data_IF_643252312049
#
_entry.id   IF_643252312049
#
_cell.length_a   1.000
_cell.length_b   1.000
_cell.length_c   1.000
_cell.angle_alpha   90.00
_cell.angle_beta   90.00
_cell.angle_gamma   90.00
#
_symmetry.space_group_name_H-M   'P 1'
#
loop_
_entity.id
_entity.type
_entity.pdbx_description
1 polymer ?
#
# COMPACT_ATOMS: atom_id res chain seq x y z
N UNK A 1 11.64 0.66 -12.17
CA UNK A 1 13.00 0.02 -11.75
C UNK A 1 12.23 -0.34 -10.10
N UNK A 2 11.86 1.11 -9.65
CA UNK A 2 10.94 1.04 -7.94
C UNK A 2 10.06 -0.15 -8.12
N UNK A 3 9.21 -0.42 -8.69
CA UNK A 3 7.81 -1.95 -9.23
C UNK A 3 8.85 -2.68 -8.98
N UNK A 4 9.72 -3.02 -9.24
CA UNK A 4 10.48 -4.53 -9.66
C UNK A 4 11.03 -4.82 -8.28
N UNK A 5 11.41 -3.72 -7.54
CA UNK A 5 12.34 -4.52 -6.29
C UNK A 5 11.12 -4.44 -5.55
N UNK A 6 10.44 -3.52 -5.67
CA UNK A 6 9.26 -3.48 -4.45
C UNK A 6 8.61 -4.64 -4.31
N UNK A 7 7.99 -5.34 -5.38
CA UNK A 7 6.94 -6.39 -5.67
C UNK A 7 8.31 -7.67 -5.10
N UNK A 8 9.44 -7.63 -5.59
CA UNK A 8 10.37 -8.84 -5.03
C UNK A 8 10.48 -8.96 -4.10
N UNK A 9 10.75 -7.78 -3.14
CA UNK A 9 11.02 -7.18 -1.83
C UNK A 9 9.71 -8.08 -0.39
N UNK A 10 8.03 -7.36 -1.34
CA UNK A 10 7.30 -7.19 -0.11
C UNK A 10 5.99 -8.32 -0.80
N UNK A 11 6.03 -8.88 -1.53
CA UNK A 11 5.01 -9.42 -2.28
C UNK A 11 5.35 -10.68 -2.87
N UNK A 12 5.28 -11.39 -1.73
CA UNK A 12 6.42 -12.93 -2.26
C UNK A 12 5.19 -13.51 -2.81
N UNK A 13 4.18 -14.18 -2.40
CA UNK A 13 2.65 -14.54 -3.21
C UNK A 13 2.36 -14.37 -4.41
N UNK A 14 3.15 -13.67 -5.58
CA UNK A 14 2.87 -13.98 -6.70
C UNK A 14 4.82 -13.72 -7.76
N UNK A 15 4.34 -14.25 -8.77
CA UNK A 15 5.63 -14.24 -9.77
C UNK A 15 6.02 -13.20 -10.25
N UNK A 16 7.84 -12.40 -10.58
CA UNK A 16 8.17 -11.69 -11.50
C UNK A 16 7.75 -12.61 -12.94
N UNK A 17 7.24 -11.49 -13.94
CA UNK A 17 7.53 -9.96 -13.95
C UNK A 17 5.72 -9.15 -13.36
N UNK A 18 4.81 -10.27 -13.45
CA UNK A 18 3.38 -9.87 -13.37
C UNK A 18 3.15 -8.99 -12.75
N UNK A 19 3.49 -9.18 -10.91
CA UNK A 19 3.34 -8.48 -9.55
C UNK A 19 3.72 -7.20 -9.96
N UNK A 20 4.96 -6.83 -10.83
CA UNK A 20 5.50 -5.66 -11.25
C UNK A 20 4.90 -4.72 -12.06
N UNK A 21 4.02 -5.14 -12.79
CA UNK A 21 3.15 -4.69 -13.73
C UNK A 21 1.99 -4.56 -13.29
N UNK A 22 1.20 -5.06 -12.59
CA UNK A 22 0.38 -4.85 -11.46
C UNK A 22 0.34 -3.69 -10.71
N UNK A 23 1.67 -3.81 -10.16
CA UNK A 23 1.81 -2.60 -8.97
C UNK A 23 2.06 -0.93 -9.73
N UNK A 24 2.55 -1.19 -11.14
CA UNK A 24 2.69 0.01 -12.34
C UNK A 24 1.28 0.23 -12.35
N UNK A 25 0.22 -0.66 -12.60
CA UNK A 25 -0.95 -0.19 -13.54
C UNK A 25 -2.03 0.15 -12.22
N UNK A 26 -1.64 -0.52 -10.62
CA UNK A 26 -2.66 0.01 -9.67
C UNK A 26 -2.33 1.40 -9.07
N UNK A 27 -0.81 1.54 -9.11
CA UNK A 27 -0.05 2.84 -8.84
C UNK A 27 -0.94 4.14 -9.77
N UNK A 28 -0.62 4.06 -11.21
CA UNK A 28 -1.24 4.70 -12.74
C UNK A 28 -2.58 5.01 -12.02
N UNK A 29 -3.57 3.97 -12.12
CA UNK A 29 -4.55 4.43 -11.76
C UNK A 29 -4.73 5.62 -10.75
N UNK A 30 -4.22 5.01 -9.66
CA UNK A 30 -4.32 5.74 -8.36
C UNK A 30 -3.69 7.30 -8.51
N UNK A 31 -2.43 7.50 -9.31
CA UNK A 31 -2.18 8.43 -9.16
C UNK A 31 -2.75 9.47 -10.20
N UNK A 32 -3.31 8.85 -11.17
CA UNK A 32 -4.41 9.70 -11.97
C UNK A 32 -5.75 10.06 -11.12
N UNK A 33 -6.57 9.39 -10.12
CA UNK A 33 -7.27 9.58 -9.63
C UNK A 33 -6.96 10.17 -8.44
N UNK A 34 -6.00 10.29 -7.35
CA UNK A 34 -5.64 11.06 -6.56
C UNK A 34 -4.54 12.22 -6.74
N UNK A 35 -3.39 12.31 -7.83
CA UNK A 35 -2.55 13.47 -7.61
C UNK A 35 -2.90 14.54 -8.78
N UNK A 36 -4.22 14.43 -9.05
CA UNK A 36 -4.42 15.50 -10.31
C UNK A 36 -5.21 16.72 -9.30
N UNK A 37 -4.91 17.76 -9.42
CA UNK A 37 -5.23 19.13 -7.93
C UNK A 37 -6.58 19.43 -8.46
N UNK A 38 -6.89 19.41 -9.59
CA UNK A 38 -8.52 19.05 -10.23
C UNK A 38 -8.90 18.07 -9.85
N UNK A 39 -8.88 16.53 -9.45
CA UNK A 39 -9.37 15.57 -8.90
C UNK A 39 -10.63 16.17 -8.02
N UNK A 40 -10.21 16.90 -6.99
CA UNK A 40 -11.08 16.82 -5.62
C UNK A 40 -12.55 17.70 -6.42
N UNK A 41 -12.76 18.75 -7.49
CA UNK A 41 -13.62 19.22 -8.00
C UNK A 41 -14.85 17.85 -8.92
N UNK A 42 -13.72 17.67 -9.55
CA UNK A 42 -14.36 16.52 -10.31
C UNK A 42 -14.53 15.23 -9.67
N UNK A 43 -14.07 14.89 -8.63
CA UNK A 43 -14.53 13.78 -7.57
C UNK A 43 -15.69 14.22 -6.83
N UNK A 44 -15.86 15.39 -5.85
CA UNK A 44 -17.21 16.35 -5.82
C UNK A 44 -18.49 16.17 -6.90
N UNK A 45 -18.18 16.91 -8.22
CA UNK A 45 -18.96 16.72 -9.26
C UNK A 45 -19.60 15.34 -9.46
N UNK A 46 -18.39 14.41 -9.63
CA UNK A 46 -18.84 13.50 -10.06
C UNK A 46 -19.72 12.34 -8.74
N UNK A 47 -19.27 12.77 -7.31
CA UNK A 47 -19.92 12.10 -6.15
C UNK A 47 -21.47 12.33 -5.81
N UNK A 48 -21.76 13.90 -6.46
CA UNK A 48 -22.86 14.21 -6.88
C UNK A 48 -23.41 13.93 -7.83
N UNK A 49 -22.80 13.97 -8.77
CA UNK A 49 -24.28 13.21 -9.51
C UNK A 49 -24.41 11.91 -9.50
N UNK A 50 -23.53 11.09 -8.79
CA UNK A 50 -23.71 9.50 -8.13
C UNK A 50 -25.26 9.66 -7.29
N UNK A 51 -25.02 10.66 -6.32
CA UNK A 51 -26.18 10.86 -5.73
C UNK A 51 -27.35 11.24 -5.76
N UNK A 52 -27.54 11.93 -7.61
CA UNK A 52 -28.19 12.92 -7.75
C UNK A 52 -29.52 11.43 -8.25
N UNK A 53 -28.22 10.96 -9.33
CA UNK A 53 -28.68 9.55 -10.25
C UNK A 53 -29.49 8.68 -9.08
N UNK A 54 -29.27 8.56 -7.86
CA UNK A 54 -30.06 7.49 -7.09
C UNK A 54 -31.00 7.66 -6.49
N UNK A 55 -31.29 9.24 -6.20
CA UNK A 55 -32.11 10.28 -5.69
C UNK A 55 -33.46 10.25 -6.93
N UNK A 56 -33.08 10.46 -7.99
CA UNK A 56 -34.08 10.54 -9.22
C UNK A 56 -34.66 8.46 -9.44
N UNK A 57 -33.73 7.61 -9.60
CA UNK A 57 -34.08 6.18 -9.42
C UNK A 57 -35.57 6.16 -8.18
N UNK A 58 -34.84 6.60 -6.99
CA UNK A 58 -35.73 6.13 -5.92
C UNK A 58 -37.22 7.19 -5.91
N UNK A 59 -37.34 8.39 -6.64
CA UNK A 59 -38.33 9.27 -7.10
C UNK A 59 -39.08 8.76 -8.10
N UNK A 60 -38.22 8.10 -9.32
CA UNK A 60 -39.18 6.92 -10.46
C UNK A 60 -39.79 6.27 -9.55
N UNK A 61 -39.33 5.24 -9.03
CA UNK A 61 -39.56 3.75 -7.89
C UNK A 61 -40.81 4.27 -7.19
N UNK A 62 -40.93 5.69 -6.31
CA UNK A 62 -41.90 6.04 -5.41
C UNK A 62 -43.08 7.18 -5.81
N UNK A 63 -42.64 7.03 -7.71
CA UNK A 63 -43.70 7.39 -8.66
C UNK A 63 -44.32 9.14 -7.96
N UNK A 64 -42.75 9.71 -7.64
CA UNK A 64 -42.99 11.39 -7.80
C UNK A 64 -42.48 11.92 -8.95
N UNK A 65 -43.43 11.63 -10.33
CA UNK A 65 -42.84 12.20 -10.91
C UNK A 65 -42.56 13.13 -11.80
N UNK A 66 -42.69 14.42 -10.85
CA UNK A 66 -42.57 15.72 -10.79
C UNK A 66 -41.31 16.04 -9.81
N UNK A 67 -40.62 15.93 -9.01
CA UNK A 67 -39.40 15.52 -8.27
C UNK A 67 -38.44 15.04 -9.41
N UNK A 68 -38.86 13.78 -9.80
CA UNK A 68 -37.51 13.05 -11.02
C UNK A 68 -37.49 14.06 -12.04
N UNK A 69 -38.44 15.14 -12.41
CA UNK A 69 -37.84 15.90 -13.97
C UNK A 69 -37.53 17.05 -13.38
N UNK A 70 -37.34 17.15 -12.18
CA UNK A 70 -36.49 18.44 -11.71
C UNK A 70 -35.00 17.72 -11.31
N UNK A 71 -34.66 16.69 -11.04
CA UNK A 71 -34.04 15.72 -10.71
C UNK A 71 -33.13 15.51 -11.94
N UNK A 72 -33.87 15.40 -12.92
CA UNK A 72 -32.85 15.36 -14.63
C UNK A 72 -32.80 16.36 -15.03
N UNK A 73 -33.15 17.66 -14.62
CA UNK A 73 -33.03 18.65 -14.95
C UNK A 73 -31.14 19.49 -14.50
N UNK A 74 -31.31 18.94 -13.01
CA UNK A 74 -30.00 18.86 -12.43
C UNK A 74 -28.40 17.81 -12.52
N UNK A 75 -29.21 16.68 -13.49
CA UNK A 75 -28.16 15.79 -13.77
C UNK A 75 -27.82 16.57 -15.00
N UNK A 76 -28.66 17.25 -16.11
CA UNK A 76 -27.71 17.17 -17.31
C UNK A 76 -26.68 18.48 -16.56
N UNK A 77 -27.35 19.07 -16.29
CA UNK A 77 -26.40 20.23 -15.71
C UNK A 77 -25.21 20.00 -14.73
N UNK A 78 -24.85 19.27 -13.95
CA UNK A 78 -24.35 18.22 -13.61
C UNK A 78 -23.06 17.34 -14.21
N UNK A 79 -23.74 16.97 -15.52
CA UNK A 79 -23.16 16.17 -16.69
C UNK A 79 -22.17 16.99 -17.75
N UNK A 80 -22.74 18.36 -17.72
CA UNK A 80 -22.45 19.29 -18.70
C UNK A 80 -20.91 20.10 -17.87
N UNK A 81 -21.17 20.36 -16.93
CA UNK A 81 -19.95 20.99 -15.97
C UNK A 81 -19.08 20.14 -15.35
N UNK A 82 -19.04 17.97 -15.81
CA UNK A 82 -18.49 17.45 -15.75
C UNK A 82 -17.53 17.12 -16.79
N UNK A 83 -17.95 17.51 -18.41
CA UNK A 83 -17.34 17.38 -19.41
C UNK A 83 -16.85 18.22 -19.66
N UNK A 84 -17.55 19.94 -18.97
CA UNK A 84 -16.02 21.24 -18.99
C UNK A 84 -14.94 20.59 -18.02
N UNK A 85 -15.31 20.24 -16.69
CA UNK A 85 -13.93 19.89 -16.20
C UNK A 85 -12.95 18.70 -16.63
N UNK A 86 -13.42 17.96 -17.67
CA UNK A 86 -12.97 16.76 -18.72
C UNK A 86 -12.19 17.76 -19.33
N UNK A 87 -13.15 18.17 -20.26
CA UNK A 87 -12.44 19.11 -21.69
C UNK A 87 -11.13 19.92 -20.94
N UNK A 88 -11.20 20.68 -19.77
CA UNK A 88 -10.17 21.50 -19.60
C UNK A 88 -9.07 21.14 -18.93
N UNK A 89 -8.98 19.82 -19.38
CA UNK A 89 -7.91 18.51 -19.16
C UNK A 89 -7.28 18.73 -20.16
N UNK A 90 -5.73 19.42 -20.29
CA UNK A 90 -5.18 19.24 -21.45
C UNK A 90 -3.81 18.13 -21.05
N UNK A 91 -3.94 17.02 -21.89
CA UNK A 91 -3.46 15.68 -21.82
C UNK A 91 -1.81 15.61 -22.25
N UNK A 92 -1.09 16.98 -22.55
CA UNK A 92 -0.29 17.36 -22.91
C UNK A 92 0.95 17.77 -21.81
N UNK A 93 0.51 18.74 -20.95
CA UNK A 93 1.17 19.28 -19.99
C UNK A 93 1.13 18.07 -18.63
N UNK A 94 -0.15 17.56 -18.11
CA UNK A 94 -0.31 17.09 -16.59
C UNK A 94 0.03 16.06 -16.83
N UNK A 95 1.11 15.05 -17.57
CA UNK A 95 0.44 13.62 -17.76
C UNK A 95 0.92 13.21 -16.16
N UNK A 96 -0.18 12.43 -15.01
CA UNK A 96 0.64 12.42 -13.50
C UNK A 96 1.33 11.07 -13.93
N UNK A 97 2.63 11.54 -13.09
CA UNK A 97 3.75 10.31 -13.20
C UNK A 97 3.69 9.56 -11.88
N UNK A 98 3.87 8.84 -12.22
CA UNK A 98 3.91 7.56 -11.03
C UNK A 98 4.98 7.73 -10.95
N UNK A 99 5.35 7.87 -8.64
CA UNK A 99 6.59 8.01 -8.47
C UNK A 99 6.67 6.63 -7.72
N UNK A 100 8.13 6.73 -6.94
CA UNK A 100 8.64 5.68 -6.25
C UNK A 100 7.64 5.14 -5.01
N UNK A 101 7.36 6.59 -4.32
CA UNK A 101 5.97 6.63 -2.98
C UNK A 101 4.96 6.17 -3.82
N UNK A 102 4.20 6.29 -4.89
CA UNK A 102 3.35 6.01 -5.02
C UNK A 102 3.26 3.91 -5.26
N UNK A 103 4.21 4.03 -5.94
CA UNK A 103 4.45 2.21 -5.70
C UNK A 103 4.37 1.25 -4.21
N UNK A 104 4.84 1.88 -3.62
CA UNK A 104 4.94 2.11 -2.13
C UNK A 104 3.92 2.00 -1.02
N UNK A 105 3.24 3.15 -1.59
CA UNK A 105 1.93 2.90 -0.98
C UNK A 105 0.88 1.75 -1.15
N UNK A 106 0.86 1.74 -2.91
CA UNK A 106 0.11 0.29 -3.45
C UNK A 106 0.70 -0.69 -2.82
N UNK A 107 1.64 -1.29 -2.53
CA UNK A 107 3.00 -2.38 -1.68
C UNK A 107 2.02 -2.63 -0.15
N UNK A 108 2.10 -1.38 0.31
CA UNK A 108 1.29 -1.02 1.99
C UNK A 108 0.26 -2.14 2.05
N UNK A 109 -0.61 -1.26 0.84
CA UNK A 109 -2.02 -1.39 0.83
C UNK A 109 -1.97 -3.14 0.15
N UNK A 110 -1.12 -3.53 -0.14
CA UNK A 110 -1.42 -5.24 -0.37
C UNK A 110 -0.77 -6.37 0.68
N UNK A 111 0.04 -5.64 1.18
CA UNK A 111 1.00 -6.39 2.32
C UNK A 111 0.73 -6.08 3.68
N UNK A 112 -0.04 -4.63 3.78
CA UNK A 112 -0.06 -4.48 5.27
C UNK A 112 0.64 -3.93 5.94
N UNK A 113 1.94 -3.69 4.85
CA UNK A 113 3.36 -3.21 5.59
C UNK A 113 3.99 -1.74 5.89
N UNK A 114 3.85 -1.25 6.41
CA UNK A 114 4.24 0.13 6.76
C UNK A 114 4.71 0.87 5.70
N UNK A 115 4.05 2.24 4.64
CA UNK A 115 4.92 2.76 3.90
C UNK A 115 6.71 3.44 3.99
N UNK A 116 6.42 4.08 5.29
CA UNK A 116 7.28 4.39 6.29
C UNK A 116 8.96 3.58 6.21
N UNK A 117 8.32 1.98 6.20
CA UNK A 117 9.57 0.87 6.02
C UNK A 117 9.74 0.53 4.68
N UNK A 118 9.08 1.18 3.75
CA UNK A 118 9.26 0.89 2.20
C UNK A 118 10.05 2.00 1.31
N UNK A 119 10.06 3.39 2.22
CA UNK A 119 10.39 4.48 1.51
C UNK A 119 11.78 5.27 2.02
N UNK A 120 12.47 4.07 2.90
CA UNK A 120 14.04 4.54 2.83
C UNK A 120 14.99 4.49 4.32
N UNK A 121 13.54 4.37 5.46
CA UNK A 121 13.85 4.26 6.44
C UNK A 121 14.35 3.46 7.00
N UNK A 122 14.25 2.10 6.36
CA UNK A 122 14.67 0.82 6.58
C UNK A 122 16.29 0.43 6.92
N UNK A 123 16.88 1.38 6.71
CA UNK A 123 18.03 1.16 6.17
C UNK A 123 18.33 1.46 7.86
N UNK A 124 18.23 2.69 8.26
CA UNK A 124 18.54 3.06 9.76
C UNK A 124 17.88 1.88 10.87
N UNK A 125 16.67 2.00 10.64
CA UNK A 125 15.27 1.05 11.16
C UNK A 125 16.25 -0.21 11.75
N UNK A 126 16.81 -0.85 10.68
CA UNK A 126 17.62 -2.02 10.62
C UNK A 126 19.00 -1.95 11.32
N UNK A 127 19.47 -0.79 11.45
CA UNK A 127 20.92 -0.37 12.28
C UNK A 127 20.37 -0.42 13.60
N UNK A 128 18.96 -0.21 14.15
CA UNK A 128 18.89 0.03 15.50
C UNK A 128 18.36 -1.73 15.74
N UNK A 129 18.19 -2.43 14.87
CA UNK A 129 17.41 -3.78 15.09
C UNK A 129 17.62 -4.52 16.25
N UNK A 130 18.74 -4.72 16.95
CA UNK A 130 19.26 -5.16 18.16
C UNK A 130 18.37 -4.59 19.14
N UNK A 131 18.88 -3.23 19.35
CA UNK A 131 18.10 -2.37 20.45
C UNK A 131 16.55 -2.37 20.55
N UNK A 132 15.86 -2.38 19.73
CA UNK A 132 14.47 -2.47 19.26
C UNK A 132 14.22 -3.44 19.64
N UNK A 133 14.72 -5.30 19.22
CA UNK A 133 14.57 -6.08 20.26
C UNK A 133 14.93 -6.42 21.56
N UNK A 134 16.38 -5.61 21.97
CA UNK A 134 16.41 -5.78 23.14
C UNK A 134 15.11 -5.30 23.98
N UNK A 135 14.80 -4.52 23.93
CA UNK A 135 13.34 -3.33 24.58
C UNK A 135 11.90 -4.66 24.85
N UNK A 136 11.89 -6.01 24.51
CA UNK A 136 10.99 -7.41 24.77
C UNK A 136 11.99 -8.03 25.59
N UNK A 137 13.06 -8.32 24.76
CA UNK A 137 14.11 -9.83 25.07
C UNK A 137 14.99 -9.37 25.78
N UNK A 138 14.61 -9.78 27.50
CA UNK A 138 16.37 -9.86 28.15
C UNK A 138 16.98 -11.10 27.95
N UNK A 139 18.05 -10.61 27.68
CA UNK A 139 19.44 -11.23 27.83
C UNK A 139 19.50 -12.20 25.78
N UNK A 140 20.04 -13.04 25.87
CA UNK A 140 19.42 -13.78 24.23
C UNK A 140 20.59 -12.70 23.18
N UNK A 141 21.84 -12.31 23.76
CA UNK A 141 22.41 -11.26 22.65
C UNK A 141 22.85 -11.77 21.79
N UNK A 142 23.15 -13.23 22.00
CA UNK A 142 23.94 -13.77 20.69
C UNK A 142 23.20 -14.56 19.73
N UNK A 143 21.68 -14.84 20.17
CA UNK A 143 20.77 -15.05 18.88
C UNK A 143 20.02 -13.88 18.54
N UNK A 144 20.24 -12.59 19.20
CA UNK A 144 19.87 -11.54 18.51
C UNK A 144 20.65 -10.92 17.42
N UNK A 145 22.08 -10.67 17.73
CA UNK A 145 23.09 -10.56 17.07
C UNK A 145 22.92 -11.12 15.60
N UNK A 146 23.02 -12.50 15.82
CA UNK A 146 22.83 -13.79 14.70
C UNK A 146 21.42 -13.13 13.82
N UNK A 147 20.23 -13.02 14.64
CA UNK A 147 19.23 -12.37 13.58
C UNK A 147 19.40 -11.82 12.92
N UNK A 148 19.89 -10.05 13.26
CA UNK A 148 20.22 -9.05 13.07
C UNK A 148 21.13 -9.03 11.94
N UNK A 149 22.11 -10.02 11.88
CA UNK A 149 23.12 -9.83 11.16
C UNK A 149 22.14 -10.41 9.95
N UNK A 150 22.14 -11.48 10.14
CA UNK A 150 21.11 -12.16 8.92
C UNK A 150 20.64 -11.50 8.14
N UNK A 151 19.39 -10.42 8.58
CA UNK A 151 18.44 -9.80 8.33
C UNK A 151 19.06 -8.92 7.17
N UNK A 152 19.93 -8.13 7.75
CA UNK A 152 20.52 -7.07 7.20
C UNK A 152 21.58 -8.18 5.69
N UNK A 153 21.88 -8.44 6.01
CA UNK A 153 22.64 -9.12 4.52
C UNK A 153 21.55 -9.80 4.05
N UNK A 154 20.45 -10.09 4.01
CA UNK A 154 19.53 -10.37 2.88
C UNK A 154 18.91 -9.08 2.69
N UNK A 155 18.92 -7.90 3.20
CA UNK A 155 18.02 -7.10 2.81
C UNK A 155 19.10 -5.93 1.97
N UNK A 156 20.11 -6.05 2.52
CA UNK A 156 21.33 -5.95 1.46
C UNK A 156 21.46 -6.19 -0.07
N UNK A 157 20.97 -6.85 -0.24
CA UNK A 157 20.70 -7.69 -1.81
C UNK A 157 22.34 -8.49 -1.63
N UNK A 158 22.64 -8.71 -0.28
CA UNK A 158 23.92 -9.57 -0.91
C UNK A 158 23.72 -11.68 -0.93
N UNK A 159 22.24 -11.88 -0.88
CA UNK A 159 21.77 -13.08 -0.91
C UNK A 159 21.04 -13.35 -1.92
N UNK A 160 20.64 -14.41 -2.38
CA UNK A 160 19.66 -14.85 -3.78
C UNK A 160 18.10 -14.51 -3.27
N UNK A 161 17.84 -14.07 -4.43
CA UNK A 161 16.06 -13.96 -4.34
C UNK A 161 15.19 -15.15 -4.31
N UNK A 162 15.28 -15.72 -4.16
CA UNK A 162 14.89 -17.46 -4.27
C UNK A 162 14.79 -18.13 -2.82
N UNK A 163 15.78 -17.40 -2.11
CA UNK A 163 15.97 -18.08 -0.89
C UNK A 163 15.65 -17.14 0.25
N UNK A 164 14.84 -17.86 1.63
CA UNK A 164 14.16 -16.96 2.75
C UNK A 164 15.25 -15.83 3.13
N UNK A 165 14.54 -14.43 3.72
CA UNK A 165 15.24 -13.69 4.13
C UNK A 165 16.61 -13.92 5.40
N UNK A 166 15.94 -15.37 5.81
CA UNK A 166 16.92 -15.90 7.36
C UNK A 166 16.51 -17.12 7.05
N UNK A 167 17.02 -18.33 7.74
CA UNK A 167 17.01 -19.81 7.54
C UNK A 167 17.09 -19.79 9.65
N UNK A 168 16.50 -20.41 9.84
CA UNK A 168 16.86 -19.99 11.93
C UNK A 168 16.44 -20.99 12.54
N UNK A 169 17.05 -21.35 13.56
CA UNK A 169 16.57 -22.62 13.58
C UNK A 169 16.92 -22.31 15.58
N UNK A 170 15.79 -22.46 16.01
CA UNK A 170 16.01 -21.60 17.54
C UNK A 170 15.83 -22.98 18.97
N UNK A 171 17.41 -23.11 19.19
CA UNK A 171 17.73 -23.97 19.96
C UNK A 171 17.32 -24.13 21.51
N UNK A 172 17.11 -24.54 22.37
CA UNK A 172 17.22 -24.50 24.12
C UNK A 172 16.06 -25.27 25.06
N UNK A 173 16.12 -24.95 25.78
CA UNK A 173 14.71 -25.55 26.47
C UNK A 173 13.50 -24.67 26.71
N UNK A 174 12.35 -25.32 26.95
CA UNK A 174 10.87 -24.63 27.12
C UNK A 174 10.97 -23.22 28.05
N UNK A 175 10.35 -22.50 27.82
CA UNK A 175 10.44 -21.01 28.35
C UNK A 175 11.49 -19.63 28.57
N UNK A 176 12.63 -20.25 27.61
CA UNK A 176 13.68 -19.31 27.74
C UNK A 176 13.44 -18.37 26.45
N UNK A 177 12.46 -18.28 26.04
CA UNK A 177 11.74 -16.94 24.70
C UNK A 177 12.08 -17.15 23.32
N UNK A 178 12.41 -18.82 23.19
CA UNK A 178 12.76 -18.70 21.65
C UNK A 178 11.06 -18.09 21.02
N UNK A 179 9.90 -18.31 21.15
CA UNK A 179 8.47 -18.17 20.47
C UNK A 179 8.50 -16.34 20.44
N UNK A 180 9.11 -15.50 22.05
CA UNK A 180 8.51 -14.46 21.75
C UNK A 180 9.44 -13.53 21.03
N UNK A 181 10.90 -14.20 20.97
CA UNK A 181 12.02 -13.85 19.53
C UNK A 181 11.45 -13.70 18.88
N UNK A 182 10.58 -14.94 18.08
CA UNK A 182 10.32 -15.19 16.75
C UNK A 182 9.38 -13.79 16.56
N UNK A 183 8.08 -14.00 17.54
CA UNK A 183 7.18 -12.85 17.73
C UNK A 183 7.50 -11.44 17.25
N UNK A 184 8.43 -11.55 18.48
CA UNK A 184 9.10 -10.08 18.31
C UNK A 184 9.72 -9.82 16.65
N UNK A 185 10.53 -10.86 16.29
CA UNK A 185 11.31 -10.47 14.87
C UNK A 185 9.59 -10.47 13.70
N UNK A 186 8.72 -11.20 13.86
CA UNK A 186 7.79 -11.19 12.74
C UNK A 186 6.69 -9.21 13.14
N UNK A 187 6.55 -8.89 14.50
CA UNK A 187 6.46 -7.42 14.67
C UNK A 187 7.57 -6.67 14.24
N UNK A 188 8.79 -6.43 14.63
CA UNK A 188 10.03 -6.11 13.48
C UNK A 188 9.84 -5.90 12.01
N UNK A 189 9.94 -7.16 11.72
CA UNK A 189 9.99 -7.36 10.05
C UNK A 189 8.34 -7.05 9.32
N UNK A 190 7.12 -6.81 9.65
CA UNK A 190 5.97 -6.84 9.02
C UNK A 190 5.19 -6.26 9.89
N UNK A 191 5.28 -5.70 11.18
CA UNK A 191 4.42 -4.79 12.11
C UNK A 191 3.36 -5.39 12.70
N UNK A 192 3.32 -6.71 12.79
CA UNK A 192 2.15 -7.77 13.77
C UNK A 192 2.72 -8.62 14.02
N UNK A 193 2.65 -9.39 15.40
CA UNK A 193 3.39 -10.73 15.91
C UNK A 193 2.38 -11.93 14.92
N UNK A 194 1.22 -11.66 14.64
CA UNK A 194 0.25 -12.66 13.84
C UNK A 194 0.55 -12.76 12.15
N UNK A 195 1.96 -11.93 12.09
CA UNK A 195 2.47 -12.48 10.45
C UNK A 195 3.56 -13.75 10.90
N UNK A 196 3.53 -14.22 11.89
CA UNK A 196 4.26 -15.15 12.58
C UNK A 196 3.39 -16.58 11.86
N UNK A 197 3.43 -17.32 10.88
CA UNK A 197 2.48 -18.43 10.24
C UNK A 197 3.27 -19.54 10.81
#
# INVERSE_FOLDING_TARGET
VSAAHLAARYVPDRFMPDKAIDLIDEAGSRVRMYKAPYAANLRETFMSLKKLQKEKEQALDTQRFDDAIDLRYREVELEARLSELREGWNEASNQPKVTSEDIAEVVAMWTGVPVSRIAGEERERLLEMERVMHQRIIGQDEPIKAIAKAVRRARAGLKDPKRPIGSLMFLGPTGVGKTLLAKTLAEFMFGSEEALI
#
